data_IF_561813870242
#
_entry.id   IF_561813870242
#
_cell.length_a   1.000
_cell.length_b   1.000
_cell.length_c   1.000
_cell.angle_alpha   90.00
_cell.angle_beta   90.00
_cell.angle_gamma   90.00
#
_symmetry.space_group_name_H-M   'P 1'
#
loop_
_entity.id
_entity.type
_entity.pdbx_description
1 polymer ?
#
# COMPACT_ATOMS: atom_id res chain seq x y z
N UNK A 1 -39.97 1.15 -9.15
CA UNK A 1 -38.51 0.92 -9.63
C UNK A 1 -38.23 2.75 -9.20
N UNK A 2 -37.14 2.81 -7.98
CA UNK A 2 -36.11 3.72 -8.13
C UNK A 2 -35.33 4.32 -8.82
N UNK A 3 -35.43 5.79 -9.49
CA UNK A 3 -34.74 6.02 -10.17
C UNK A 3 -32.76 5.73 -9.70
N UNK A 4 -31.91 4.70 -10.32
CA UNK A 4 -30.84 4.48 -10.32
C UNK A 4 -30.29 6.37 -10.46
N UNK A 5 -29.46 6.44 -10.28
CA UNK A 5 -28.18 7.55 -10.67
C UNK A 5 -27.34 6.63 -11.79
N UNK A 6 -26.72 7.65 -12.08
CA UNK A 6 -25.99 7.50 -13.16
C UNK A 6 -25.00 6.72 -13.26
N UNK A 7 -23.99 6.51 -11.80
CA UNK A 7 -23.32 5.45 -10.94
C UNK A 7 -23.25 4.14 -10.92
N UNK A 8 -24.41 4.10 -10.37
CA UNK A 8 -25.68 2.74 -9.48
C UNK A 8 -25.81 2.18 -10.96
N UNK A 9 -26.28 2.59 -12.09
CA UNK A 9 -26.18 2.40 -13.29
C UNK A 9 -25.67 1.50 -13.99
N UNK A 10 -24.04 2.34 -14.18
CA UNK A 10 -22.99 1.91 -14.85
C UNK A 10 -22.24 0.84 -13.85
N UNK A 11 -22.09 0.53 -12.37
CA UNK A 11 -21.59 -0.26 -11.68
C UNK A 11 -22.48 -1.34 -11.64
N UNK A 12 -24.14 -1.42 -11.96
CA UNK A 12 -24.63 -2.65 -12.29
C UNK A 12 -24.18 -2.95 -13.69
N UNK A 13 -24.40 -2.63 -14.48
CA UNK A 13 -23.33 -3.08 -16.07
C UNK A 13 -22.06 -3.53 -16.04
N UNK A 14 -21.88 -3.29 -15.31
CA UNK A 14 -20.11 -3.37 -14.82
C UNK A 14 -20.25 -5.06 -14.11
N UNK A 15 -20.85 -4.99 -13.08
CA UNK A 15 -20.89 -6.30 -12.28
C UNK A 15 -22.29 -7.49 -13.17
N UNK A 16 -22.62 -6.94 -13.99
CA UNK A 16 -23.58 -8.06 -14.67
C UNK A 16 -22.90 -8.48 -16.00
N UNK A 17 -21.67 -7.65 -16.25
CA UNK A 17 -21.01 -8.02 -17.31
C UNK A 17 -19.18 -8.30 -16.92
N UNK A 18 -19.25 -9.02 -15.52
CA UNK A 18 -18.29 -9.51 -14.91
C UNK A 18 -17.22 -9.10 -14.43
N UNK A 19 -17.02 -7.76 -14.47
CA UNK A 19 -15.89 -6.79 -14.65
C UNK A 19 -15.18 -6.83 -12.84
N UNK A 20 -15.83 -7.45 -12.12
CA UNK A 20 -15.11 -7.60 -10.68
C UNK A 20 -16.97 -8.24 -9.83
N UNK A 21 -16.31 -8.49 -8.50
CA UNK A 21 -17.65 -9.54 -7.72
C UNK A 21 -17.75 -8.72 -6.59
N UNK A 22 -16.90 -7.47 -6.02
CA UNK A 22 -17.32 -6.35 -5.41
C UNK A 22 -16.95 -5.18 -5.41
N UNK A 23 -17.79 -4.44 -5.23
CA UNK A 23 -17.53 -3.09 -5.29
C UNK A 23 -17.94 -1.92 -4.26
N UNK A 24 -17.26 -1.23 -3.58
CA UNK A 24 -17.65 -0.30 -2.60
C UNK A 24 -17.42 1.38 -2.81
N UNK A 25 -18.42 2.27 -2.92
CA UNK A 25 -17.98 3.38 -3.45
C UNK A 25 -18.92 4.60 -2.41
N UNK A 26 -17.62 5.58 -1.83
CA UNK A 26 -18.29 6.64 -1.10
C UNK A 26 -17.32 8.07 -1.75
N UNK A 27 -18.78 8.63 -1.95
CA UNK A 27 -18.02 10.18 -2.15
C UNK A 27 -18.22 11.43 -1.17
N UNK A 28 -17.65 12.20 -0.82
CA UNK A 28 -17.44 13.02 0.41
C UNK A 28 -16.98 14.43 -0.04
N UNK A 29 -17.33 15.32 1.02
CA UNK A 29 -16.25 16.74 1.14
C UNK A 29 -15.74 16.93 2.86
N UNK A 30 -15.29 17.84 3.29
CA UNK A 30 -15.47 18.31 4.26
C UNK A 30 -16.27 18.16 5.02
N UNK A 31 -17.44 18.30 4.64
CA UNK A 31 -18.85 18.38 5.92
C UNK A 31 -18.98 16.90 5.84
N UNK A 32 -18.42 15.83 5.58
CA UNK A 32 -18.54 14.47 5.49
C UNK A 32 -18.96 13.78 4.16
N UNK A 33 -19.67 12.52 4.31
CA UNK A 33 -20.07 12.11 3.09
C UNK A 33 -20.67 12.47 2.83
N UNK A 34 -21.55 12.21 1.44
CA UNK A 34 -22.78 12.62 0.79
C UNK A 34 -23.32 11.35 0.01
N UNK A 35 -22.82 10.58 -0.28
CA UNK A 35 -22.85 9.06 -0.88
C UNK A 35 -22.19 8.29 -0.86
N UNK A 36 -22.99 7.26 -0.59
CA UNK A 36 -22.08 5.44 -0.54
C UNK A 36 -23.39 4.60 -1.39
N UNK A 37 -22.52 3.83 -2.22
CA UNK A 37 -22.77 2.64 -2.79
C UNK A 37 -22.29 1.47 -2.76
N UNK A 38 -22.87 0.30 -2.12
CA UNK A 38 -22.18 -1.15 -2.11
C UNK A 38 -22.85 -1.60 -3.21
N UNK A 39 -21.95 -2.51 -3.66
CA UNK A 39 -22.61 -3.70 -4.53
C UNK A 39 -21.93 -4.90 -5.31
N UNK A 40 -22.73 -6.25 -4.82
CA UNK A 40 -21.60 -7.27 -5.20
C UNK A 40 -22.38 -8.33 -6.06
N UNK A 41 -21.98 -9.79 -6.20
CA UNK A 41 -22.19 -10.36 -6.73
C UNK A 41 -23.20 -11.59 -6.27
N UNK A 42 -23.40 -11.49 -4.79
CA UNK A 42 -24.18 -12.08 -3.93
C UNK A 42 -23.19 -13.43 -3.36
N UNK A 43 -21.99 -14.01 -3.46
CA UNK A 43 -20.95 -14.95 -3.10
C UNK A 43 -20.41 -14.17 -2.00
N UNK A 44 -19.74 -13.08 -1.99
CA UNK A 44 -19.69 -12.05 -0.56
C UNK A 44 -20.48 -11.14 -0.56
N UNK A 45 -21.41 -10.97 0.56
CA UNK A 45 -22.10 -9.39 0.64
C UNK A 45 -21.18 -8.55 0.86
N UNK A 46 -20.76 -7.68 0.76
CA UNK A 46 -20.27 -6.32 0.92
C UNK A 46 -21.26 -5.12 1.51
N UNK A 47 -20.32 -5.29 2.66
CA UNK A 47 -20.81 -4.38 3.83
C UNK A 47 -19.82 -3.04 4.03
N UNK A 48 -20.24 -1.94 4.94
CA UNK A 48 -19.28 -1.80 5.26
C UNK A 48 -17.78 -1.29 5.96
N UNK A 49 -17.53 -2.67 6.15
CA UNK A 49 -16.86 -3.35 7.17
C UNK A 49 -15.95 -4.13 6.16
N UNK A 50 -16.34 -4.63 5.03
CA UNK A 50 -15.79 -5.29 3.46
C UNK A 50 -14.28 -5.36 3.53
N UNK A 51 -13.66 -5.80 4.05
CA UNK A 51 -12.11 -5.36 3.95
C UNK A 51 -11.65 -6.08 2.44
N UNK A 52 -10.91 -4.86 1.45
CA UNK A 52 -10.42 -5.18 0.51
C UNK A 52 -9.20 -4.94 0.50
N UNK A 53 -7.62 -5.46 -0.45
CA UNK A 53 -6.79 -5.03 -0.50
C UNK A 53 -6.55 -3.93 -1.03
N UNK A 54 -5.82 -2.79 -0.25
CA UNK A 54 -5.87 -1.51 -0.91
C UNK A 54 -4.59 -1.46 -2.23
N UNK A 55 -3.55 -2.48 -2.87
CA UNK A 55 -2.50 -2.35 -3.29
C UNK A 55 -2.00 -1.23 -3.16
N UNK A 56 -1.72 -0.16 -4.01
CA UNK A 56 -0.57 0.74 -3.91
C UNK A 56 -1.05 1.90 -2.74
N UNK A 57 -2.35 1.91 -2.57
CA UNK A 57 -2.91 3.21 -1.57
C UNK A 57 -1.81 2.81 -0.50
N UNK A 58 -1.26 1.79 0.02
CA UNK A 58 -0.92 1.18 1.04
C UNK A 58 0.59 2.11 1.12
N UNK A 59 1.02 2.26 0.00
CA UNK A 59 2.28 3.47 0.21
C UNK A 59 2.12 4.42 0.77
N UNK A 60 0.93 4.95 0.63
CA UNK A 60 0.00 6.17 1.31
C UNK A 60 0.05 6.14 3.12
N UNK A 61 -0.92 5.21 3.15
CA UNK A 61 -1.18 4.91 4.46
C UNK A 61 -0.06 4.27 5.20
N UNK A 62 0.87 3.41 4.83
CA UNK A 62 1.98 2.34 5.72
C UNK A 62 3.03 3.37 5.57
N UNK A 63 3.39 4.01 4.54
CA UNK A 63 5.06 5.09 4.66
C UNK A 63 4.97 6.27 4.48
N UNK A 64 3.96 6.73 3.37
CA UNK A 64 4.78 7.87 3.15
C UNK A 64 4.02 8.88 4.06
N UNK A 65 2.42 8.85 4.91
CA UNK A 65 1.75 9.26 5.50
C UNK A 65 3.02 9.31 7.06
N UNK A 66 3.66 7.94 7.72
CA UNK A 66 4.31 7.75 8.74
C UNK A 66 5.74 8.75 8.80
N UNK A 67 6.20 8.63 7.70
CA UNK A 67 7.70 9.51 6.95
C UNK A 67 6.84 11.34 7.10
N UNK A 68 5.90 11.65 6.71
CA UNK A 68 5.74 13.09 6.85
C UNK A 68 5.26 13.06 8.18
N UNK A 69 5.05 12.55 9.46
CA UNK A 69 4.52 12.36 10.64
C UNK A 69 5.89 12.40 11.33
N UNK A 70 7.37 11.88 10.71
CA UNK A 70 8.32 11.53 11.57
C UNK A 70 9.29 12.59 11.01
N UNK A 71 9.47 13.32 9.89
CA UNK A 71 9.60 14.47 9.64
C UNK A 71 9.43 15.41 10.33
N UNK A 72 7.80 15.86 10.48
CA UNK A 72 7.73 16.93 11.08
C UNK A 72 8.11 17.15 12.50
N UNK A 73 8.09 15.46 12.99
CA UNK A 73 8.81 15.37 14.61
C UNK A 73 10.00 15.61 15.03
N UNK A 74 10.99 16.13 13.23
CA UNK A 74 12.42 16.26 13.26
C UNK A 74 13.25 14.88 13.72
N UNK A 75 12.73 13.67 13.30
CA UNK A 75 13.22 12.55 13.39
C UNK A 75 13.20 11.49 12.12
N UNK A 76 13.08 12.49 10.85
CA UNK A 76 13.24 12.27 9.08
C UNK A 76 13.92 12.57 8.74
N UNK A 77 14.72 13.16 8.46
CA UNK A 77 15.31 14.48 7.04
C UNK A 77 14.40 13.93 5.87
N UNK A 78 14.03 14.68 5.06
CA UNK A 78 14.01 14.53 3.35
C UNK A 78 15.56 14.34 2.67
N UNK A 79 16.49 15.21 3.22
CA UNK A 79 17.53 15.01 2.72
C UNK A 79 18.29 13.99 3.07
N UNK A 80 18.09 13.23 3.81
CA UNK A 80 18.58 11.96 4.69
C UNK A 80 18.61 11.03 3.53
N UNK A 81 19.95 10.34 3.45
CA UNK A 81 20.31 9.47 2.24
C UNK A 81 20.22 7.79 2.80
N UNK A 82 20.17 7.20 1.47
CA UNK A 82 19.95 5.74 1.64
C UNK A 82 20.98 5.04 2.17
N UNK A 83 22.72 5.64 1.81
CA UNK A 83 23.69 5.62 2.56
C UNK A 83 23.84 5.59 4.14
N UNK A 84 22.84 6.08 4.20
CA UNK A 84 22.81 6.60 6.11
C UNK A 84 22.27 5.20 6.46
N UNK A 85 21.31 4.36 5.90
CA UNK A 85 20.17 3.27 6.62
C UNK A 85 20.97 2.14 5.98
N UNK A 86 21.72 1.86 4.53
CA UNK A 86 21.78 0.53 4.36
C UNK A 86 23.57 0.50 3.53
N UNK A 87 24.19 0.10 3.44
CA UNK A 87 25.40 -0.43 2.49
C UNK A 87 24.93 -0.62 1.61
N UNK A 88 25.26 0.19 0.32
CA UNK A 88 24.73 0.10 -1.22
C UNK A 88 25.52 0.51 -1.88
N UNK A 89 25.54 0.88 -3.48
CA UNK A 89 26.13 1.64 -4.52
C UNK A 89 26.88 3.04 -4.40
N UNK A 90 27.76 3.28 -4.77
CA UNK A 90 27.68 4.53 -5.01
C UNK A 90 26.59 5.32 -5.80
N UNK A 91 26.18 4.96 -6.83
CA UNK A 91 24.84 5.10 -7.34
C UNK A 91 24.17 5.37 -6.40
N UNK A 92 23.59 4.75 -5.72
CA UNK A 92 23.00 4.77 -4.45
C UNK A 92 22.70 5.19 -3.38
N UNK A 93 23.93 5.23 -3.08
CA UNK A 93 24.12 6.07 -1.24
C UNK A 93 23.40 7.06 -1.20
N UNK A 94 23.56 8.27 -2.17
CA UNK A 94 23.07 9.82 -2.63
C UNK A 94 21.55 9.62 -2.82
N UNK A 95 21.02 9.06 -2.75
CA UNK A 95 19.55 8.61 -3.22
C UNK A 95 19.21 9.61 -2.05
N UNK A 96 18.48 9.95 -1.89
CA UNK A 96 17.56 10.60 -0.66
C UNK A 96 15.94 10.04 -0.48
N UNK A 97 15.55 10.18 0.68
CA UNK A 97 14.34 9.99 1.61
C UNK A 97 13.26 10.85 0.53
N UNK A 98 13.25 11.97 0.05
CA UNK A 98 12.94 13.01 -1.17
C UNK A 98 12.29 12.05 -2.22
N UNK A 99 13.83 11.42 -2.74
CA UNK A 99 13.88 10.74 -4.08
C UNK A 99 12.69 9.35 -4.23
N UNK A 100 12.43 8.63 -3.03
CA UNK A 100 12.17 7.27 -2.65
C UNK A 100 10.61 7.82 -2.45
N UNK A 101 10.38 8.39 -1.89
CA UNK A 101 9.06 9.46 -1.69
C UNK A 101 8.32 9.54 -2.96
N UNK A 102 8.69 10.17 -3.97
CA UNK A 102 8.43 11.53 -5.00
C UNK A 102 8.56 10.43 -6.11
N UNK A 103 9.13 9.16 -6.07
CA UNK A 103 9.72 8.15 -7.37
C UNK A 103 10.29 8.97 -7.96
N UNK A 104 11.71 9.72 -7.53
CA UNK A 104 12.28 10.33 -8.15
C UNK A 104 14.07 9.84 -8.20
N UNK A 105 13.97 8.44 -7.80
CA UNK A 105 14.99 7.44 -7.32
C UNK A 105 15.70 7.21 -8.33
N UNK A 106 15.05 7.07 -9.70
CA UNK A 106 15.64 5.91 -10.71
C UNK A 106 15.26 4.74 -10.58
N UNK A 107 14.66 4.05 -9.43
CA UNK A 107 14.74 2.31 -8.77
C UNK A 107 13.57 2.10 -9.85
N UNK A 108 13.42 0.89 -10.05
CA UNK A 108 11.94 0.35 -10.40
C UNK A 108 11.39 -0.94 -9.73
N UNK A 109 10.64 -1.91 -10.36
CA UNK A 109 10.17 -3.05 -9.97
C UNK A 109 11.18 -4.13 -10.28
N UNK A 110 9.93 -4.65 -10.36
CA UNK A 110 9.89 -6.55 -11.33
C UNK A 110 10.45 -7.66 -9.85
N UNK A 111 10.04 -8.63 -10.48
CA UNK A 111 10.74 -9.97 -9.05
C UNK A 111 11.90 -9.90 -8.48
N UNK A 112 11.92 -10.10 -7.16
CA UNK A 112 13.02 -10.29 -5.78
C UNK A 112 13.40 -11.45 -5.70
N UNK A 113 12.65 -12.53 -5.58
CA UNK A 113 12.49 -13.81 -4.89
C UNK A 113 13.78 -14.25 -5.54
N UNK A 114 13.90 -14.13 -7.02
CA UNK A 114 15.52 -14.98 -7.96
C UNK A 114 15.92 -14.53 -7.50
N UNK A 115 16.66 -13.09 -7.26
CA UNK A 115 17.67 -12.55 -6.88
C UNK A 115 17.96 -12.45 -5.27
N UNK A 116 16.64 -12.46 -4.33
CA UNK A 116 16.68 -12.58 -2.99
C UNK A 116 16.98 -14.20 -2.16
N UNK A 117 16.89 -14.91 -2.77
CA UNK A 117 16.20 -16.28 -2.61
C UNK A 117 15.47 -16.76 -1.28
N UNK A 118 15.99 -15.82 -0.55
CA UNK A 118 15.64 -15.90 1.20
C UNK A 118 14.67 -14.28 1.32
N UNK A 119 13.43 -14.49 2.19
CA UNK A 119 12.60 -13.07 2.27
C UNK A 119 13.84 -12.19 2.74
N UNK A 120 15.20 -12.52 4.04
CA UNK A 120 15.85 -11.74 4.43
C UNK A 120 16.37 -10.98 3.79
N UNK A 121 17.08 -11.81 2.07
CA UNK A 121 17.73 -10.66 1.48
C UNK A 121 17.16 -9.95 0.62
N UNK A 122 15.73 -9.73 0.65
CA UNK A 122 15.14 -9.12 -0.46
C UNK A 122 15.78 -7.53 -0.46
N UNK A 123 16.01 -6.85 0.68
CA UNK A 123 16.37 -5.51 0.60
C UNK A 123 17.73 -5.30 -0.26
N UNK A 124 18.68 -6.06 -0.25
CA UNK A 124 20.02 -6.48 -0.40
C UNK A 124 19.51 -6.59 -1.66
N UNK A 125 19.01 -7.76 -2.43
CA UNK A 125 18.64 -7.81 -3.79
C UNK A 125 18.51 -6.64 -4.50
N UNK A 126 17.58 -5.94 -3.88
CA UNK A 126 17.15 -4.61 -4.47
C UNK A 126 17.83 -3.30 -4.65
N UNK A 127 18.85 -3.26 -3.47
CA UNK A 127 19.78 -2.26 -3.68
C UNK A 127 20.50 -2.95 -5.05
N UNK A 128 21.23 -4.03 -4.90
CA UNK A 128 22.18 -4.67 -6.25
C UNK A 128 21.42 -4.60 -7.53
N UNK A 129 20.26 -4.39 -7.56
CA UNK A 129 19.65 -4.41 -9.15
C UNK A 129 19.65 -3.22 -9.72
N UNK A 130 20.39 -2.77 -11.13
CA UNK A 130 20.52 -1.29 -11.47
C UNK A 130 20.13 -0.67 -11.41
N UNK A 131 19.83 0.85 -11.04
CA UNK A 131 18.80 1.77 -11.65
C UNK A 131 18.33 2.06 -13.11
N UNK A 132 17.19 2.54 -13.39
CA UNK A 132 16.44 2.56 -14.29
C UNK A 132 16.83 4.12 -14.85
N UNK A 133 17.01 4.74 -14.29
CA UNK A 133 17.38 6.21 -14.86
C UNK A 133 18.27 6.82 -13.93
N UNK A 134 18.77 7.65 -13.76
CA UNK A 134 19.59 8.61 -13.04
C UNK A 134 18.51 9.52 -11.69
N UNK A 135 18.99 9.52 -10.24
CA UNK A 135 18.34 10.34 -9.61
C UNK A 135 17.91 11.80 -9.99
N UNK A 136 16.42 11.83 -9.80
CA UNK A 136 15.81 13.29 -9.99
C UNK A 136 15.91 13.84 -11.33
N UNK A 137 16.14 12.77 -12.45
CA UNK A 137 16.27 13.04 -14.17
C UNK A 137 14.24 12.85 -14.18
N UNK A 138 13.73 12.14 -13.76
CA UNK A 138 12.46 11.52 -14.26
C UNK A 138 11.60 10.75 -12.97
N UNK A 139 10.27 10.61 -13.31
CA UNK A 139 9.78 10.76 -12.26
C UNK A 139 9.21 8.77 -12.85
N UNK A 140 9.89 7.83 -12.09
CA UNK A 140 9.81 6.34 -12.55
C UNK A 140 8.76 6.07 -11.14
N UNK A 141 7.44 5.11 -11.39
CA UNK A 141 7.13 4.35 -10.77
C UNK A 141 7.33 3.30 -9.89
N UNK A 142 8.01 3.21 -8.39
CA UNK A 142 8.81 2.12 -7.89
C UNK A 142 8.32 1.74 -6.92
N UNK A 143 7.94 0.31 -6.86
CA UNK A 143 7.67 -0.40 -5.85
C UNK A 143 8.88 -0.80 -5.24
N UNK A 144 10.04 -1.18 -5.39
CA UNK A 144 11.32 -1.27 -5.11
C UNK A 144 11.61 -0.20 -3.96
N UNK A 145 11.23 1.54 -4.41
CA UNK A 145 11.50 2.47 -3.55
C UNK A 145 10.96 2.43 -2.42
N UNK A 146 9.57 2.00 -2.06
CA UNK A 146 8.86 2.31 -1.30
C UNK A 146 9.07 0.76 -0.42
N UNK A 147 9.82 -0.09 -0.62
CA UNK A 147 10.11 -1.57 -0.09
C UNK A 147 10.96 -0.65 0.41
N UNK A 148 12.19 -0.06 0.06
CA UNK A 148 13.42 0.12 0.66
C UNK A 148 12.92 1.56 2.12
N UNK A 149 12.20 2.04 2.10
CA UNK A 149 11.29 3.37 2.23
C UNK A 149 10.42 3.01 3.72
N UNK A 150 9.88 1.87 3.43
CA UNK A 150 9.21 1.03 4.02
C UNK A 150 10.30 0.71 5.36
N UNK A 151 11.07 -0.12 5.02
CA UNK A 151 12.50 -0.62 5.97
C UNK A 151 13.10 0.57 6.34
N UNK A 152 13.23 1.66 5.90
CA UNK A 152 13.57 2.92 6.69
C UNK A 152 12.91 3.59 7.91
N UNK A 153 11.76 3.03 7.68
CA UNK A 153 10.78 3.73 8.57
C UNK A 153 10.78 2.38 9.85
N UNK A 154 10.97 1.11 9.68
CA UNK A 154 10.94 0.12 10.82
C UNK A 154 12.47 0.41 11.47
N UNK A 155 13.77 1.01 10.89
CA UNK A 155 14.77 1.13 11.63
C UNK A 155 14.82 2.42 12.57
N UNK A 156 13.94 3.66 11.81
CA UNK A 156 14.20 4.78 12.51
C UNK A 156 13.01 4.64 13.84
N UNK A 157 11.87 3.36 13.55
CA UNK A 157 10.80 3.67 14.58
C UNK A 157 11.54 2.07 15.37
N UNK A 158 12.25 1.43 15.04
CA UNK A 158 12.49 0.02 15.93
C UNK A 158 11.61 -0.82 16.01
N UNK A 159 10.37 -0.67 15.11
CA UNK A 159 9.14 -1.33 14.95
C UNK A 159 8.55 -2.08 13.59
N UNK A 160 7.83 -2.88 13.27
CA UNK A 160 7.70 -3.33 12.56
C UNK A 160 6.74 -2.40 11.82
N UNK A 161 6.70 -2.77 10.06
CA UNK A 161 5.61 -1.43 9.51
C UNK A 161 4.28 -1.84 9.65
N UNK A 162 3.55 -3.06 9.97
CA UNK A 162 2.57 -3.17 10.36
C UNK A 162 1.92 -2.88 11.99
N UNK A 163 3.11 -3.09 12.59
CA UNK A 163 2.95 -1.62 14.55
C UNK A 163 3.04 0.06 13.80
N UNK A 164 4.04 0.23 12.85
CA UNK A 164 4.02 1.40 12.37
C UNK A 164 2.49 2.24 11.99
N UNK A 165 2.15 1.14 11.08
CA UNK A 165 0.68 1.34 10.55
C UNK A 165 -0.12 2.12 11.35
N UNK A 166 0.00 0.98 12.69
CA UNK A 166 -1.17 1.13 14.05
C UNK A 166 -0.95 2.53 14.81
N UNK A 167 0.57 2.38 15.57
CA UNK A 167 0.93 3.94 15.30
C UNK A 167 0.51 5.27 15.17
N UNK A 168 0.99 5.38 14.19
CA UNK A 168 0.80 6.77 13.39
C UNK A 168 -0.33 7.14 12.42
N UNK A 169 -1.24 5.89 12.56
CA UNK A 169 -2.48 6.22 11.54
C UNK A 169 -3.72 5.38 11.92
N UNK A 170 -4.02 4.05 12.07
CA UNK A 170 -4.89 3.62 12.10
C UNK A 170 -5.12 4.00 13.72
N UNK A 171 -4.98 3.89 14.33
CA UNK A 171 -5.15 4.42 15.93
C UNK A 171 -5.25 6.03 16.25
N UNK A 172 -4.78 6.79 15.83
CA UNK A 172 -5.02 7.86 16.02
C UNK A 172 -6.60 8.75 15.60
N UNK A 173 -6.59 7.62 13.67
CA UNK A 173 -7.52 8.16 13.09
C UNK A 173 -8.93 6.96 13.77
N UNK A 174 -8.62 6.32 14.38
CA UNK A 174 -9.75 5.15 14.85
C UNK A 174 -9.96 4.49 13.67
N UNK A 175 -9.34 3.94 13.00
CA UNK A 175 -9.62 3.14 11.87
C UNK A 175 -9.75 1.44 12.12
N UNK A 176 -10.55 1.18 12.56
CA UNK A 176 -10.23 -0.18 12.99
C UNK A 176 -10.46 -1.71 12.21
N UNK A 177 -10.72 -1.13 11.39
CA UNK A 177 -10.64 -2.04 9.87
C UNK A 177 -9.34 -2.05 8.55
N UNK A 178 -8.77 -1.16 9.19
CA UNK A 178 -6.87 -1.00 8.18
C UNK A 178 -5.95 -1.90 8.83
N UNK A 179 -5.74 -2.94 8.12
CA UNK A 179 -3.95 -3.84 8.64
C UNK A 179 -3.73 -4.32 7.53
N UNK A 180 -2.38 -5.13 8.12
CA UNK A 180 -1.83 -5.83 7.14
C UNK A 180 -2.15 -7.57 7.42
N UNK A 181 -1.82 -8.34 7.11
CA UNK A 181 -2.68 -9.58 6.20
C UNK A 181 -3.58 -10.24 8.07
N UNK A 182 -4.70 -9.34 7.24
CA UNK A 182 -5.71 -9.72 7.54
C UNK A 182 -6.28 -11.38 8.04
N UNK A 183 -7.24 -11.70 8.77
CA UNK A 183 -7.78 -12.98 9.08
C UNK A 183 -9.66 -12.57 9.55
N UNK A 184 -10.13 -13.40 8.44
CA UNK A 184 -11.42 -13.54 8.59
C UNK A 184 -12.15 -13.91 7.19
N UNK A 185 -13.42 -14.21 7.34
CA UNK A 185 -14.49 -13.81 6.16
C UNK A 185 -14.98 -13.03 5.33
N UNK A 186 -15.06 -12.15 5.76
CA UNK A 186 -15.67 -10.28 5.37
C UNK A 186 -14.24 -9.73 4.45
N UNK A 187 -13.88 -10.51 3.69
CA UNK A 187 -12.41 -10.12 2.80
C UNK A 187 -13.08 -10.45 1.26
N UNK A 188 -12.93 -9.58 0.23
CA UNK A 188 -13.04 -9.24 -1.10
C UNK A 188 -11.73 -10.46 -1.32
N UNK A 189 -11.62 -11.30 -2.11
CA UNK A 189 -10.40 -12.25 -2.60
C UNK A 189 -10.12 -11.12 -4.28
N UNK A 190 -8.70 -10.62 -3.55
CA UNK A 190 -8.11 -10.29 -4.92
C UNK A 190 -7.47 -11.12 -6.08
N UNK A 191 -6.81 -12.84 -5.78
CA UNK A 191 -6.50 -13.06 -6.06
C UNK A 191 -7.11 -14.21 -7.26
N UNK A 192 -6.87 -15.06 -7.68
CA UNK A 192 -7.09 -16.20 -8.64
C UNK A 192 -7.72 -17.21 -8.16
N UNK A 193 -6.83 -17.84 -6.70
CA UNK A 193 -7.31 -18.72 -6.36
C UNK A 193 -7.89 -18.10 -5.07
N UNK A 194 -9.37 -18.77 -4.41
CA UNK A 194 -10.13 -18.49 -3.45
C UNK A 194 -9.88 -18.59 -2.22
N UNK A 195 -8.92 -19.73 -2.53
CA UNK A 195 -7.90 -19.83 -1.04
C UNK A 195 -6.47 -19.02 -0.42
N UNK A 196 -6.83 -17.88 -1.57
CA UNK A 196 -5.86 -17.10 -0.95
C UNK A 196 -6.51 -15.92 -0.49
N UNK A 197 -7.59 -15.87 0.08
CA UNK A 197 -8.81 -14.98 0.21
C UNK A 197 -7.67 -14.21 1.73
N UNK A 198 -7.84 -12.70 1.63
CA UNK A 198 -6.89 -12.06 2.64
C UNK A 198 -5.20 -12.44 2.52
N UNK A 199 -4.52 -13.20 1.58
CA UNK A 199 -3.38 -12.61 1.13
C UNK A 199 -3.34 -11.75 0.09
N UNK A 200 -2.43 -10.39 0.32
CA UNK A 200 -1.98 -9.44 -0.73
C UNK A 200 -1.79 -10.21 -2.03
N UNK A 201 -2.02 -9.55 -2.84
CA UNK A 201 -2.10 -9.61 -4.44
C UNK A 201 -0.51 -9.93 -5.26
N UNK A 202 0.22 -9.10 -4.41
CA UNK A 202 1.77 -9.08 -4.91
C UNK A 202 2.69 -9.93 -4.32
N UNK A 203 3.28 -10.16 -5.40
CA UNK A 203 4.11 -11.94 -5.08
C UNK A 203 5.46 -11.35 -4.32
N UNK A 204 5.96 -10.13 -4.48
CA UNK A 204 7.06 -9.88 -3.65
C UNK A 204 6.69 -9.32 -2.44
N UNK A 205 5.60 -8.40 -2.09
CA UNK A 205 5.02 -8.49 -1.10
C UNK A 205 4.40 -9.95 -0.31
N UNK A 206 3.73 -11.14 -0.78
CA UNK A 206 4.19 -12.18 -0.18
C UNK A 206 5.74 -12.93 -0.02
N UNK A 207 5.97 -12.78 -0.72
CA UNK A 207 7.58 -13.14 -0.16
C UNK A 207 8.28 -12.60 0.75
N UNK A 208 7.88 -11.24 1.30
CA UNK A 208 8.49 -10.98 2.19
C UNK A 208 7.94 -11.17 3.42
N UNK A 209 6.88 -11.95 3.20
CA UNK A 209 5.79 -12.50 4.90
C UNK A 209 4.53 -11.73 4.68
N UNK A 210 4.26 -10.99 3.36
CA UNK A 210 2.84 -9.65 3.57
C UNK A 210 3.00 -8.39 3.80
N UNK A 211 3.78 -7.89 5.11
CA UNK A 211 3.95 -6.73 5.45
C UNK A 211 5.16 -5.85 4.57
N UNK A 212 4.73 -5.13 3.75
CA UNK A 212 5.75 -4.07 2.62
C UNK A 212 5.12 -2.82 2.56
N UNK A 213 5.86 -2.11 2.13
CA UNK A 213 6.08 -1.11 2.14
C UNK A 213 5.36 -0.47 0.76
N UNK A 214 5.37 -1.65 -0.20
CA UNK A 214 4.67 -0.85 -1.43
C UNK A 214 3.63 -1.40 -1.52
N UNK A 215 2.88 -2.21 -0.98
CA UNK A 215 1.38 -3.08 -0.78
C UNK A 215 1.25 -4.13 -0.19
N UNK A 216 0.29 -4.16 0.86
CA UNK A 216 -0.36 -5.59 1.71
C UNK A 216 -1.19 -5.13 3.11
N UNK A 217 -1.58 -3.04 2.65
CA UNK A 217 -2.94 -3.38 3.52
C UNK A 217 -3.62 -3.45 3.07
N UNK A 218 -5.06 -4.10 3.98
CA UNK A 218 -6.09 -4.37 3.78
C UNK A 218 -7.04 -3.15 4.36
N UNK A 219 -8.26 -2.14 3.78
CA UNK A 219 -9.12 -1.13 4.75
C UNK A 219 -10.39 -1.61 4.34
N UNK A 220 -11.20 -1.35 4.90
CA UNK A 220 -12.55 -1.17 4.17
C UNK A 220 -12.95 0.60 4.07
N UNK A 221 -14.25 0.58 3.28
CA UNK A 221 -14.62 2.09 2.96
C UNK A 221 -15.17 2.46 4.07
N UNK A 222 -15.75 2.68 5.52
CA UNK A 222 -15.85 2.89 6.56
C UNK A 222 -14.12 3.35 7.36
N UNK A 223 -13.47 3.32 7.20
CA UNK A 223 -11.91 3.31 7.41
C UNK A 223 -11.48 4.71 6.19
N UNK A 224 -11.15 4.15 4.93
CA UNK A 224 -11.08 4.95 3.82
C UNK A 224 -12.15 6.27 3.97
N UNK A 225 -13.22 6.46 4.10
CA UNK A 225 -13.78 7.36 4.26
C UNK A 225 -13.40 8.18 5.63
N UNK A 226 -12.95 7.78 6.59
CA UNK A 226 -12.09 8.61 7.43
C UNK A 226 -10.72 9.50 6.74
N UNK A 227 -10.11 8.59 6.61
CA UNK A 227 -8.66 8.95 6.03
C UNK A 227 -8.76 10.52 4.76
#
# INVERSE_FOLDING_TARGET
>A
MRNMNSIEKYLHDCLHNNMFDNCAVAIGNPDGEKYRYLIDNKELITDADTLFDMASVTKILSVALPALILADQGRLSFDAKMGDFFECTDEKKNITIKNLLTHTSGMGGGAIEPYAGIPENAIQAILGKPLLMKPDTNVIYSCHGYMVMGKILERICGKALDQILVEYVTKPLNMNHTMYLPIGNNIVNSNDNKKETGLVNDFNARFVGGVSGNVGVFSSIDDMSIF
#
